data_IF_921778248045
#
_entry.id   IF_921778248045
#
_cell.length_a   1.000
_cell.length_b   1.000
_cell.length_c   1.000
_cell.angle_alpha   90.00
_cell.angle_beta   90.00
_cell.angle_gamma   90.00
#
_symmetry.space_group_name_H-M   'P 1'
#
loop_
_entity.id
_entity.type
_entity.pdbx_description
1 polymer ?
#
# COMPACT_ATOMS: atom_id res chain seq x y z
N UNK A 1 -11.21 6.35 16.40
CA UNK A 1 -12.30 5.65 15.27
C UNK A 1 -12.55 6.30 14.47
N UNK A 2 -12.02 5.49 13.19
CA UNK A 2 -12.37 6.11 11.74
C UNK A 2 -13.89 6.96 11.47
N UNK A 3 -13.54 8.30 11.00
CA UNK A 3 -14.56 8.83 10.45
C UNK A 3 -14.98 9.08 9.63
N UNK A 4 -13.92 9.44 8.16
CA UNK A 4 -13.53 9.94 6.82
C UNK A 4 -12.27 8.61 6.68
N UNK A 5 -12.46 8.03 5.53
CA UNK A 5 -11.79 7.63 4.06
C UNK A 5 -11.59 8.57 2.93
N UNK A 6 -10.41 8.59 2.29
CA UNK A 6 -10.24 9.37 1.42
C UNK A 6 -8.98 8.67 0.72
N UNK A 7 -9.32 7.92 -0.42
CA UNK A 7 -8.44 7.26 -1.45
C UNK A 7 -8.12 8.17 -2.76
N UNK A 8 -6.85 8.07 -3.60
CA UNK A 8 -6.89 8.82 -4.55
C UNK A 8 -5.79 7.54 -5.51
N UNK A 9 -6.25 7.60 -6.69
CA UNK A 9 -5.15 6.74 -7.47
C UNK A 9 -4.33 5.24 -6.59
N UNK A 10 -5.40 4.52 -6.25
CA UNK A 10 -5.60 3.91 -5.66
C UNK A 10 -6.62 2.61 -6.21
N UNK A 11 -5.77 1.15 -6.69
CA UNK A 11 -6.69 0.67 -7.38
C UNK A 11 -7.78 0.68 -8.12
N UNK A 12 -8.65 0.22 -8.15
CA UNK A 12 -9.98 0.27 -8.99
C UNK A 12 -10.77 1.80 -9.03
N UNK A 13 -9.78 2.58 -7.72
CA UNK A 13 -10.51 4.30 -7.51
C UNK A 13 -9.47 4.94 -7.84
N UNK A 14 -9.81 6.15 -8.89
CA UNK A 14 -9.37 7.20 -9.38
C UNK A 14 -8.99 7.85 -7.99
N UNK A 15 -10.44 8.18 -7.57
CA UNK A 15 -10.83 9.03 -6.35
C UNK A 15 -12.10 8.62 -5.38
N UNK A 16 -11.88 8.26 -4.29
CA UNK A 16 -12.60 7.98 -3.34
C UNK A 16 -12.81 8.60 -2.24
N UNK A 17 -14.04 8.86 -1.38
CA UNK A 17 -14.88 9.68 0.13
C UNK A 17 -15.55 9.32 0.37
N UNK A 18 -15.59 8.09 1.58
CA UNK A 18 -16.48 7.38 2.31
C UNK A 18 -16.42 8.67 3.79
N UNK A 19 -17.44 9.17 4.18
CA UNK A 19 -17.84 10.43 5.05
C UNK A 19 -18.50 9.94 6.19
N UNK A 20 -18.74 10.57 7.25
CA UNK A 20 -19.45 9.99 8.92
C UNK A 20 -19.30 8.41 8.69
N UNK A 21 -17.98 7.60 8.44
CA UNK A 21 -18.22 6.12 9.35
C UNK A 21 -18.76 6.26 10.80
N UNK A 22 -19.60 5.08 10.79
CA UNK A 22 -19.84 4.52 12.02
C UNK A 22 -18.93 3.60 12.97
N UNK A 23 -19.13 3.50 14.38
CA UNK A 23 -18.87 1.69 14.93
C UNK A 23 -19.02 0.59 13.86
N UNK A 24 -20.27 0.92 13.19
CA UNK A 24 -20.52 -0.33 12.27
C UNK A 24 -20.94 0.08 11.17
N UNK A 25 -20.52 -0.25 10.22
CA UNK A 25 -20.59 0.34 8.31
C UNK A 25 -20.89 -1.16 7.60
N UNK A 26 -21.56 -1.18 6.46
CA UNK A 26 -21.81 -2.41 5.94
C UNK A 26 -21.42 -1.51 4.26
N UNK A 27 -20.69 -2.51 3.95
CA UNK A 27 -19.56 -2.26 2.62
C UNK A 27 -20.68 -3.59 1.52
N UNK A 28 -21.85 -3.39 1.01
CA UNK A 28 -22.20 -4.55 -0.23
C UNK A 28 -22.25 -4.04 -1.65
N UNK A 29 -22.33 -4.72 -2.64
CA UNK A 29 -22.14 -4.54 -4.27
C UNK A 29 -21.96 -5.98 -4.63
N UNK A 30 -21.79 -5.61 -5.90
CA UNK A 30 -21.40 -6.59 -6.89
C UNK A 30 -19.82 -6.79 -6.80
N UNK A 31 -18.98 -8.58 -6.95
CA UNK A 31 -17.72 -8.77 -6.37
C UNK A 31 -17.07 -7.56 -8.00
N UNK A 32 -15.94 -7.39 -7.13
CA UNK A 32 -14.74 -6.68 -8.07
C UNK A 32 -14.67 -5.19 -8.30
N UNK A 33 -16.28 -4.62 -7.45
CA UNK A 33 -16.11 -3.28 -7.42
C UNK A 33 -15.42 -2.50 -6.24
N UNK A 34 -14.69 -2.49 -5.90
CA UNK A 34 -13.84 -2.13 -4.91
C UNK A 34 -13.60 -2.68 -3.35
N UNK A 35 -14.95 -3.23 -3.12
CA UNK A 35 -15.55 -3.30 -1.50
C UNK A 35 -14.24 -4.20 -0.78
N UNK A 36 -13.07 -4.78 -1.33
CA UNK A 36 -12.54 -5.44 -1.00
C UNK A 36 -11.31 -4.44 -1.00
N UNK A 37 -10.77 -3.64 -2.13
CA UNK A 37 -10.05 -2.55 -2.14
C UNK A 37 -9.65 -1.42 -1.05
N UNK A 38 -11.29 -1.19 -0.26
CA UNK A 38 -11.29 -0.19 0.21
C UNK A 38 -10.88 -0.86 1.82
N UNK A 39 -10.87 -1.91 2.28
CA UNK A 39 -10.31 -2.60 3.16
C UNK A 39 -9.02 -2.93 3.09
N UNK A 40 -8.49 -3.09 2.17
CA UNK A 40 -6.69 -3.00 1.32
C UNK A 40 -6.79 -1.94 1.94
N UNK A 41 -6.96 -0.69 1.73
CA UNK A 41 -6.65 0.44 2.31
C UNK A 41 -6.47 0.75 3.53
N UNK A 42 -7.24 0.53 3.90
CA UNK A 42 -7.35 0.42 5.64
C UNK A 42 -5.99 -0.49 6.24
N UNK A 43 -6.01 -1.38 5.59
CA UNK A 43 -4.72 -2.26 5.97
C UNK A 43 -3.51 -1.70 5.77
N UNK A 44 -3.32 -1.59 4.84
CA UNK A 44 -2.40 -0.48 3.90
C UNK A 44 -1.95 0.57 5.02
N UNK A 45 -2.62 1.58 5.28
CA UNK A 45 -2.80 2.59 6.25
C UNK A 45 -2.07 2.30 7.53
N UNK A 46 -2.87 1.36 8.28
CA UNK A 46 -2.25 0.91 9.58
C UNK A 46 -0.99 0.16 9.82
N UNK A 47 -0.53 -0.55 9.23
CA UNK A 47 1.11 -1.02 8.98
C UNK A 47 1.63 -0.61 7.98
N UNK A 48 1.99 0.49 7.49
CA UNK A 48 3.02 1.69 7.02
C UNK A 48 4.33 1.05 7.25
N UNK A 49 4.49 1.05 8.71
CA UNK A 49 5.86 0.11 9.07
C UNK A 49 6.34 -1.10 8.66
N UNK A 50 5.52 -1.70 8.03
CA UNK A 50 6.19 -3.18 7.61
C UNK A 50 5.50 -3.20 6.28
N UNK A 51 6.17 -2.86 5.14
CA UNK A 51 6.24 -2.94 3.36
C UNK A 51 5.90 -4.21 3.29
N UNK A 52 5.99 -5.56 3.97
CA UNK A 52 5.71 -6.77 3.68
C UNK A 52 4.03 -6.70 3.61
N UNK A 53 3.33 -6.07 4.39
CA UNK A 53 1.76 -5.90 3.82
C UNK A 53 0.92 -6.01 2.97
N UNK A 54 2.28 -5.31 2.11
CA UNK A 54 1.27 -5.01 0.76
C UNK A 54 1.44 -6.18 -0.01
N UNK A 55 2.94 -7.04 0.21
CA UNK A 55 3.21 -8.47 0.17
C UNK A 55 1.69 -9.16 0.26
N UNK A 56 2.03 -9.45 1.63
CA UNK A 56 0.96 -10.39 2.54
C UNK A 56 -0.62 -10.34 2.24
N UNK A 57 -1.08 -8.83 1.79
CA UNK A 57 -2.42 -8.88 0.98
C UNK A 57 -2.81 -9.59 -0.35
N UNK A 58 -1.53 -9.64 -0.91
CA UNK A 58 -1.54 -10.37 -2.16
C UNK A 58 -1.04 -11.63 -2.44
N UNK A 59 -0.05 -12.34 -1.15
CA UNK A 59 0.06 -13.30 -0.66
C UNK A 59 -1.34 -13.99 -0.34
N UNK A 60 -1.92 -13.59 0.27
CA UNK A 60 -3.30 -13.88 0.67
C UNK A 60 -4.21 -14.43 -0.22
N UNK A 61 -4.21 -13.84 -0.98
CA UNK A 61 -5.07 -13.86 -2.17
C UNK A 61 -4.91 -15.26 -2.91
N UNK A 62 -3.56 -15.37 -3.14
CA UNK A 62 -3.33 -16.29 -3.70
C UNK A 62 -3.42 -15.99 -5.42
N UNK A 63 -2.91 -14.69 -5.68
CA UNK A 63 -3.10 -13.92 -6.39
C UNK A 63 -1.33 -13.59 -7.64
N UNK A 64 -0.68 -15.04 -6.36
CA UNK A 64 0.79 -14.71 -6.65
C UNK A 64 1.06 -15.54 -8.20
N UNK A 65 0.23 -15.60 -8.83
CA UNK A 65 0.83 -16.28 -10.15
C UNK A 65 1.08 -15.56 -11.59
N UNK A 66 1.41 -14.46 -10.90
CA UNK A 66 1.91 -13.27 -11.93
C UNK A 66 2.22 -12.48 -11.25
N UNK A 67 3.29 -12.36 -10.37
CA UNK A 67 4.17 -11.69 -9.97
C UNK A 67 5.60 -11.19 -10.99
N UNK A 68 4.88 -10.37 -12.21
CA UNK A 68 5.59 -10.30 -13.33
C UNK A 68 7.22 -10.03 -12.50
N UNK A 69 8.03 -10.66 -13.15
CA UNK A 69 9.55 -11.09 -12.02
C UNK A 69 10.39 -9.32 -12.54
N UNK A 70 9.16 -8.87 -13.58
CA UNK A 70 10.44 -7.68 -14.12
C UNK A 70 9.41 -6.28 -13.16
N UNK A 71 8.49 -6.08 -12.00
CA UNK A 71 7.48 -4.90 -12.16
C UNK A 71 7.48 -5.05 -10.99
N UNK A 72 8.08 -4.16 -9.55
CA UNK A 72 7.42 -3.76 -8.40
C UNK A 72 6.09 -4.39 -8.32
N UNK A 73 5.73 -4.71 -7.00
CA UNK A 73 4.38 -5.89 -6.45
C UNK A 73 3.59 -3.94 -6.23
N UNK A 74 4.00 -3.03 -5.67
CA UNK A 74 3.38 -2.01 -5.84
C UNK A 74 2.62 -1.21 -6.79
N UNK A 75 2.74 -1.67 -8.07
CA UNK A 75 2.81 -0.69 -8.99
C UNK A 75 0.81 -1.08 -9.30
N UNK A 76 0.93 -2.40 -8.82
CA UNK A 76 -0.56 -3.02 -8.91
C UNK A 76 -1.89 -1.89 -7.78
N UNK A 77 -1.14 -1.05 -6.51
CA UNK A 77 -1.90 -0.36 -5.92
C UNK A 77 -2.13 0.88 -6.69
N UNK A 78 -1.29 0.92 -8.23
CA UNK A 78 -1.54 2.38 -8.48
C UNK A 78 -3.09 2.26 -9.34
N UNK A 79 -3.69 3.19 -9.39
CA UNK A 79 -5.08 2.94 -10.47
C UNK A 79 -4.25 2.73 -11.92
N UNK A 80 -5.09 2.09 -12.26
CA UNK A 80 -4.64 1.82 -13.94
C UNK A 80 -3.28 1.11 -13.77
N UNK A 81 -2.20 0.82 -12.96
CA UNK A 81 -1.11 0.85 -12.86
C UNK A 81 -0.36 1.92 -13.04
N UNK A 82 -0.71 2.96 -12.82
CA UNK A 82 0.00 4.58 -13.26
C UNK A 82 0.82 4.95 -12.24
N UNK A 83 1.81 4.63 -12.32
CA UNK A 83 2.52 5.38 -11.32
C UNK A 83 3.64 6.79 -11.30
N UNK A 84 3.05 7.56 -12.58
CA UNK A 84 3.62 8.65 -12.97
C UNK A 84 2.73 9.94 -11.87
N UNK A 85 1.83 9.02 -11.34
CA UNK A 85 0.84 9.98 -10.39
C UNK A 85 0.47 9.67 -8.89
N UNK A 86 1.18 10.04 -7.77
CA UNK A 86 0.83 9.89 -6.22
C UNK A 86 -0.11 9.21 -6.18
N UNK A 87 -0.07 8.22 -5.51
CA UNK A 87 -0.98 7.35 -4.79
C UNK A 87 -1.09 7.97 -3.18
N UNK A 88 -2.62 8.21 -2.53
CA UNK A 88 -2.33 8.63 -1.57
C UNK A 88 -4.03 7.84 -0.40
N UNK A 89 -3.47 8.05 0.75
CA UNK A 89 -4.83 7.24 1.47
C UNK A 89 -4.49 8.37 2.49
N UNK A 90 -5.75 8.74 2.80
CA UNK A 90 -6.45 9.80 3.95
C UNK A 90 -7.07 9.08 4.86
N UNK A 91 -6.79 9.18 6.54
CA UNK A 91 -7.36 9.07 7.28
C UNK A 91 -8.05 9.73 8.30
N UNK A 92 -8.89 10.26 8.03
CA UNK A 92 -9.51 11.30 10.06
C UNK A 92 -10.10 10.70 10.70
N UNK A 93 -9.67 10.66 12.11
CA UNK A 93 -10.40 10.81 13.26
C UNK A 93 -10.87 11.52 13.90
N UNK A 94 -11.58 11.51 15.44
CA UNK A 94 -11.93 12.95 15.70
C UNK A 94 -10.97 13.77 16.79
N UNK A 95 -9.74 13.28 16.20
CA UNK A 95 -8.40 13.73 17.03
C UNK A 95 -7.51 14.48 15.93
N UNK A 96 -7.37 13.48 14.66
CA UNK A 96 -6.29 13.96 13.78
C UNK A 96 -6.81 13.52 12.43
N UNK A 97 -6.29 13.91 11.47
CA UNK A 97 -6.33 13.51 10.20
C UNK A 97 -4.47 13.29 9.72
N UNK A 98 -4.18 12.28 9.31
CA UNK A 98 -3.11 11.52 9.19
C UNK A 98 -2.98 11.35 7.16
N UNK A 99 -2.42 11.70 6.48
CA UNK A 99 -2.44 11.60 5.19
C UNK A 99 -0.54 10.55 5.11
N UNK A 100 -0.99 9.49 4.07
CA UNK A 100 -0.22 8.61 3.40
C UNK A 100 0.01 9.22 2.03
N UNK A 101 1.31 9.05 1.47
CA UNK A 101 1.48 9.52 -0.08
C UNK A 101 2.57 8.53 -0.16
N UNK A 102 2.24 8.11 -1.90
CA UNK A 102 3.40 7.00 -2.37
C UNK A 102 3.68 7.31 -3.35
N UNK A 103 5.11 7.23 -4.01
CA UNK A 103 5.21 7.65 -4.97
C UNK A 103 6.28 6.91 -5.31
N UNK A 104 6.49 6.35 -6.83
CA UNK A 104 7.38 5.74 -6.92
C UNK A 104 9.00 6.61 -7.54
N UNK A 105 9.66 6.43 -7.04
CA UNK A 105 11.22 6.95 -7.23
C UNK A 105 12.25 5.83 -8.29
N UNK A 106 12.53 5.83 -8.90
CA UNK A 106 13.90 5.07 -10.05
C UNK A 106 14.99 5.68 -9.47
N UNK A 107 16.05 4.70 -8.87
CA UNK A 107 17.11 5.40 -8.74
C UNK A 107 18.16 4.23 -9.25
N UNK A 108 19.25 5.10 -9.86
CA UNK A 108 20.57 4.67 -10.23
C UNK A 108 21.78 4.77 -9.26
N UNK A 109 21.09 3.30 -8.87
CA UNK A 109 22.25 2.73 -8.21
C UNK A 109 22.89 1.17 -8.31
N UNK A 110 23.88 1.30 -9.08
CA UNK A 110 24.58 -0.52 -8.86
C UNK A 110 24.51 -0.75 -7.68
N UNK A 111 24.14 -1.82 -7.03
CA UNK A 111 24.60 -2.54 -6.10
C UNK A 111 23.62 -3.72 -5.53
N UNK A 112 24.23 -4.78 -5.15
CA UNK A 112 22.95 -6.21 -5.18
C UNK A 112 22.01 -6.40 -4.67
N UNK A 113 21.06 -6.73 -5.60
CA UNK A 113 19.95 -7.03 -4.93
C UNK A 113 19.71 -8.07 -3.64
N UNK A 114 18.72 -7.78 -2.85
CA UNK A 114 18.36 -8.97 -2.14
C UNK A 114 16.95 -8.96 -2.53
N UNK A 115 17.09 -10.17 -3.08
CA UNK A 115 15.96 -11.31 -3.57
C UNK A 115 15.24 -11.83 -2.46
N UNK A 116 14.34 -11.29 -1.94
CA UNK A 116 13.14 -12.24 -0.76
C UNK A 116 12.72 -13.30 -1.87
N UNK A 117 13.35 -14.16 -1.20
CA UNK A 117 12.54 -15.53 -1.91
C UNK A 117 11.14 -15.57 -0.54
N UNK A 118 10.22 -15.79 -1.67
CA UNK A 118 8.78 -15.91 -0.76
C UNK A 118 8.93 -17.21 0.06
N UNK A 119 9.13 -18.09 -0.29
CA UNK A 119 9.41 -19.82 0.13
C UNK A 119 9.99 -19.73 1.33
N UNK A 120 10.90 -18.59 1.69
CA UNK A 120 12.26 -18.28 2.55
C UNK A 120 11.41 -17.56 3.71
N UNK A 121 10.73 -16.14 3.48
CA UNK A 121 9.78 -15.77 4.68
C UNK A 121 8.72 -16.54 5.01
N UNK A 122 8.17 -17.44 4.05
CA UNK A 122 7.29 -18.21 4.85
C UNK A 122 7.91 -19.39 5.77
N UNK A 123 8.99 -20.12 5.24
CA UNK A 123 9.63 -21.38 5.72
C UNK A 123 10.34 -21.03 7.16
N UNK A 124 10.45 -19.69 7.96
CA UNK A 124 11.24 -19.23 8.99
C UNK A 124 12.69 -20.08 9.22
N UNK A 125 13.42 -20.45 7.98
CA UNK A 125 15.13 -20.93 7.96
C UNK A 125 15.77 -20.05 7.42
N UNK A 126 16.73 -19.89 7.57
CA UNK A 126 17.79 -19.14 7.27
C UNK A 126 18.00 -18.83 6.33
N UNK A 127 18.19 -17.32 5.77
CA UNK A 127 18.50 -16.60 4.25
C UNK A 127 19.96 -17.11 3.60
N UNK A 128 19.60 -17.85 2.73
CA UNK A 128 20.95 -18.05 1.72
C UNK A 128 21.03 -17.02 1.03
N UNK A 129 22.09 -16.07 1.09
CA UNK A 129 22.94 -15.08 0.15
C UNK A 129 22.93 -16.02 -1.49
N UNK A 130 22.29 -15.20 -2.43
CA UNK A 130 23.26 -15.44 -3.71
C UNK A 130 23.16 -14.26 -4.52
N UNK A 131 24.36 -13.86 -5.17
CA UNK A 131 24.52 -12.94 -5.65
C UNK A 131 24.28 -12.94 -7.41
N UNK A 132 23.70 -12.16 -8.16
CA UNK A 132 23.26 -11.86 -9.50
C UNK A 132 23.73 -10.71 -9.65
N UNK A 133 24.83 -10.39 -10.33
CA UNK A 133 24.98 -9.19 -11.26
C UNK A 133 24.85 -8.82 -12.67
N UNK A 134 23.74 -8.00 -12.31
CA UNK A 134 23.24 -6.96 -13.15
C UNK A 134 23.14 -5.79 -12.84
N UNK A 135 23.34 -4.82 -14.27
CA UNK A 135 22.88 -3.49 -13.82
C UNK A 135 21.14 -3.42 -13.92
N UNK A 136 20.86 -3.58 -12.47
CA UNK A 136 18.67 -3.65 -12.44
C UNK A 136 18.75 -1.85 -12.62
N UNK A 137 17.81 -1.39 -12.45
CA UNK A 137 17.03 -0.26 -11.78
C UNK A 137 16.25 -0.63 -11.39
N UNK A 138 16.73 -0.20 -10.02
CA UNK A 138 16.13 -0.05 -8.76
C UNK A 138 14.86 0.36 -8.40
N UNK A 139 13.36 0.40 -8.87
CA UNK A 139 12.27 0.88 -8.65
C UNK A 139 11.64 0.82 -7.12
N UNK A 140 11.78 2.54 -6.27
CA UNK A 140 11.61 2.23 -5.14
C UNK A 140 10.43 2.99 -4.67
N UNK A 141 9.56 2.19 -3.81
CA UNK A 141 8.28 3.24 -3.01
C UNK A 141 9.05 4.32 -2.10
N UNK A 142 8.58 5.52 -2.50
CA UNK A 142 8.86 6.32 -0.83
C UNK A 142 7.68 6.66 -0.34
N UNK A 143 7.16 6.43 0.84
CA UNK A 143 6.24 6.59 1.56
C UNK A 143 5.88 7.84 2.55
N UNK A 144 5.33 9.33 2.45
CA UNK A 144 5.26 9.72 3.11
C UNK A 144 4.39 9.80 4.28
N UNK A 145 4.38 10.16 5.43
CA UNK A 145 3.22 9.90 5.97
C UNK A 145 3.68 11.59 6.91
N UNK A 146 2.01 11.99 7.05
CA UNK A 146 2.10 13.52 7.61
C UNK A 146 0.61 13.36 9.00
N UNK A 147 0.67 13.78 9.92
CA UNK A 147 -0.35 13.63 10.78
C UNK A 147 -0.97 15.57 11.27
N UNK A 148 -1.76 15.92 11.23
CA UNK A 148 -2.07 16.89 11.37
C UNK A 148 -3.37 16.32 12.57
N UNK A 149 -3.30 17.19 14.01
CA UNK A 149 -3.90 17.24 14.98
C UNK A 149 -4.98 18.50 15.18
N UNK A 150 -6.29 17.89 15.25
CA UNK A 150 -7.68 18.92 15.32
C UNK A 150 -7.48 19.80 16.73
N UNK A 151 -7.45 20.86 16.47
CA UNK A 151 -6.69 22.01 17.68
C UNK A 151 -8.61 21.54 18.69
N UNK A 152 -7.74 21.08 20.01
CA UNK A 152 -9.16 21.51 21.08
C UNK A 152 -9.61 22.73 20.98
N UNK A 153 -10.96 22.57 20.73
CA UNK A 153 -11.39 23.97 20.67
C UNK A 153 -11.81 23.87 22.90
N UNK A 154 -11.51 24.31 23.17
CA UNK A 154 -11.30 24.53 24.64
C UNK A 154 -12.83 25.09 24.88
N UNK A 155 -13.93 24.07 24.97
CA UNK A 155 -14.97 24.75 25.64
C UNK A 155 -14.96 24.97 26.84
#
# INVERSE_FOLDING_TARGET
>A
MIKEISLKNFKCFNELYLKQLKTLNIIAGKNNYGKTSILDAIFCFYDVKNPAVLLNIQAFRKEMAEINKNKPFWVSYFHDMDTSQKMSIVIRDERSEVTQTYETETNQRLESSLSLNVDTVLSNQNIPRQTIGSQATVNSLKINVTETKKKKNRV
#
